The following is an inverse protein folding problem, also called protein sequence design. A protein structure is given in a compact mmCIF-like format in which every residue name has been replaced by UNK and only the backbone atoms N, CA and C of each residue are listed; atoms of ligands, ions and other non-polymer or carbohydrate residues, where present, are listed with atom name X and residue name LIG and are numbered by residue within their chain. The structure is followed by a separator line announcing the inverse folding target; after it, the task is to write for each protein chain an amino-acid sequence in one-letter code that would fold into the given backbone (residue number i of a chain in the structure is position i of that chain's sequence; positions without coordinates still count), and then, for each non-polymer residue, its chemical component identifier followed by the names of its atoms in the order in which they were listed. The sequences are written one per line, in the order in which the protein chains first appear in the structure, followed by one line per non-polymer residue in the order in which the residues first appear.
data_IF_352887489125
#
_entry.id   IF_352887489125
#
_cell.length_a   1.000
_cell.length_b   1.000
_cell.length_c   1.000
_cell.angle_alpha   90.00
_cell.angle_beta   90.00
_cell.angle_gamma   90.00
#
_symmetry.space_group_name_H-M   'P 1'
#
loop_
_entity.id
_entity.type
_entity.pdbx_description
1 polymer ?
#
# COMPACT_ATOMS: atom_id res chain seq x y z
N UNK A 1 2.59 1.65 3.50
CA UNK A 1 1.55 1.33 2.91
C UNK A 1 1.20 0.09 2.41
N UNK A 2 2.32 -0.96 2.73
CA UNK A 2 0.99 -2.16 2.92
C UNK A 2 0.22 -2.69 4.10
N UNK A 3 -1.04 -3.33 3.43
CA UNK A 3 -1.99 -3.57 4.29
C UNK A 3 -1.59 -4.51 4.61
N UNK A 4 -2.08 -4.23 6.10
CA UNK A 4 -2.25 -5.07 7.24
C UNK A 4 -3.52 -5.97 6.95
N UNK A 5 -3.78 -7.34 6.88
CA UNK A 5 -5.07 -7.83 7.12
C UNK A 5 -5.23 -8.38 8.67
N UNK A 6 -5.42 -6.99 9.25
CA UNK A 6 -5.62 -7.06 10.92
C UNK A 6 -7.24 -7.16 11.16
N UNK A 7 -7.63 -8.54 11.12
CA UNK A 7 -9.25 -8.09 11.60
C UNK A 7 -9.31 -8.77 12.92
N UNK A 8 -9.88 -8.56 14.08
CA UNK A 8 -10.32 -8.27 15.59
C UNK A 8 -9.25 -8.57 16.31
N UNK A 9 -9.18 -7.76 17.19
CA UNK A 9 -8.69 -7.68 18.46
C UNK A 9 -9.38 -8.48 19.43
N UNK A 10 -9.24 -10.13 20.33
CA UNK A 10 -9.84 -10.02 21.25
C UNK A 10 -10.02 -9.58 22.47
N UNK A 11 -10.82 -9.29 23.44
CA UNK A 11 -10.85 -8.71 24.73
C UNK A 11 -10.44 -10.12 25.83
N UNK A 12 -9.57 -10.08 26.53
CA UNK A 12 -9.15 -11.24 27.14
C UNK A 12 -10.17 -11.59 28.33
N UNK A 13 -10.54 -12.86 28.54
CA UNK A 13 -10.78 -13.40 29.87
C UNK A 13 -9.85 -14.19 30.52
N UNK A 14 -10.28 -14.11 32.08
CA UNK A 14 -9.10 -14.75 33.23
C UNK A 14 -9.29 -15.99 33.25
N UNK A 15 -8.70 -16.70 33.83
CA UNK A 15 -8.86 -17.97 34.72
C UNK A 15 -7.24 -18.41 34.94
N UNK A 16 -6.43 -18.73 35.76
CA UNK A 16 -6.22 -19.47 36.93
C UNK A 16 -5.53 -20.77 36.55
N UNK A 17 -4.15 -20.13 36.71
CA UNK A 17 -3.35 -21.32 38.00
C UNK A 17 -3.86 -23.04 38.29
N UNK A 18 -2.89 -23.55 38.23
CA UNK A 18 -1.22 -23.64 38.88
C UNK A 18 -0.82 -25.40 38.34
N UNK A 19 0.41 -25.08 37.20
CA UNK A 19 2.04 -25.15 38.41
C UNK A 19 2.42 -27.10 37.87
N UNK A 20 4.07 -26.59 37.99
CA UNK A 20 4.55 -28.33 38.25
C UNK A 20 5.54 -28.50 36.70
N UNK A 21 6.80 -29.03 36.90
CA UNK A 21 7.63 -29.93 36.23
C UNK A 21 8.69 -30.41 37.38
N UNK A 22 9.27 -31.78 36.96
CA UNK A 22 10.10 -31.33 36.42
C UNK A 22 11.25 -32.55 35.31
N UNK A 23 11.75 -32.14 34.26
CA UNK A 23 13.30 -32.63 34.17
C UNK A 23 13.46 -34.17 34.35
N UNK A 24 13.95 -34.70 33.36
CA UNK A 24 15.29 -35.99 33.32
C UNK A 24 16.08 -35.94 31.55
N UNK A 25 17.87 -35.87 31.98
CA UNK A 25 18.85 -36.05 31.76
C UNK A 25 19.15 -37.61 31.42
N UNK A 26 19.90 -37.85 30.40
CA UNK A 26 20.47 -37.43 29.00
C UNK A 26 21.25 -38.26 28.22
N UNK A 27 21.44 -37.70 27.32
CA UNK A 27 22.32 -38.65 25.74
C UNK A 27 22.68 -38.00 24.65
N UNK A 28 23.97 -37.86 24.63
CA UNK A 28 24.91 -37.60 23.46
C UNK A 28 24.94 -38.68 22.74
N UNK A 29 24.37 -38.41 21.15
CA UNK A 29 25.37 -39.07 20.23
C UNK A 29 25.98 -38.23 19.05
N UNK A 30 27.00 -38.46 18.87
CA UNK A 30 28.28 -38.24 17.65
C UNK A 30 28.33 -38.12 16.36
N UNK A 31 28.70 -37.32 15.60
CA UNK A 31 29.32 -37.52 14.00
C UNK A 31 27.47 -38.13 13.12
N UNK A 32 27.72 -37.28 11.86
CA UNK A 32 28.80 -36.89 11.01
C UNK A 32 29.29 -35.35 10.27
N UNK A 33 30.22 -35.57 10.06
CA UNK A 33 30.29 -33.88 9.17
C UNK A 33 30.04 -33.76 8.10
N UNK A 34 28.97 -33.12 8.07
CA UNK A 34 28.16 -33.05 6.16
C UNK A 34 29.69 -31.84 5.57
N UNK A 35 30.34 -31.92 4.67
CA UNK A 35 31.41 -30.99 4.06
C UNK A 35 30.05 -29.94 3.12
N UNK A 36 29.89 -28.72 2.99
CA UNK A 36 29.25 -28.05 2.23
C UNK A 36 30.03 -28.27 1.01
N UNK A 37 29.08 -28.54 -0.10
CA UNK A 37 29.10 -28.40 -1.65
C UNK A 37 29.02 -27.13 -1.33
N UNK A 38 29.48 -25.52 -2.46
CA UNK A 38 29.20 -24.47 -2.86
C UNK A 38 28.28 -24.06 -3.59
N UNK A 39 26.82 -24.21 -3.52
CA UNK A 39 26.20 -23.61 -3.95
C UNK A 39 25.54 -22.52 -3.04
N UNK A 40 26.49 -20.92 -3.63
CA UNK A 40 25.77 -20.21 -2.83
C UNK A 40 24.87 -19.59 -3.65
N UNK A 41 23.51 -19.38 -2.41
CA UNK A 41 22.29 -18.73 -3.30
C UNK A 41 22.49 -17.61 -4.38
N UNK A 42 22.23 -17.68 -5.26
CA UNK A 42 21.98 -16.49 -6.24
C UNK A 42 20.29 -16.07 -6.07
N UNK A 43 20.13 -15.49 -5.10
CA UNK A 43 18.53 -14.62 -5.40
C UNK A 43 18.80 -14.06 -6.62
N UNK A 44 17.67 -14.22 -7.38
CA UNK A 44 17.76 -13.56 -8.53
C UNK A 44 17.52 -12.02 -8.31
N UNK A 45 17.82 -11.09 -9.43
CA UNK A 45 17.82 -9.66 -9.29
C UNK A 45 15.89 -9.64 -9.68
N UNK A 46 15.60 -8.29 -8.64
CA UNK A 46 14.47 -7.55 -8.31
C UNK A 46 14.07 -7.67 -10.04
N UNK A 47 14.89 -6.68 -10.83
CA UNK A 47 15.01 -6.26 -12.18
C UNK A 47 14.64 -7.33 -13.16
N UNK A 48 15.33 -8.65 -12.45
CA UNK A 48 15.24 -9.97 -13.71
C UNK A 48 13.48 -10.34 -13.49
N UNK A 49 12.87 -10.53 -11.98
CA UNK A 49 11.78 -11.13 -11.86
C UNK A 49 10.76 -10.26 -12.54
N UNK A 50 10.70 -8.69 -12.53
CA UNK A 50 9.85 -7.76 -12.32
C UNK A 50 9.68 -7.89 -13.94
N UNK A 51 11.10 -7.57 -14.77
CA UNK A 51 10.89 -7.46 -16.54
C UNK A 51 10.51 -8.89 -16.97
N UNK A 52 10.71 -10.13 -16.65
CA UNK A 52 10.06 -11.85 -16.69
C UNK A 52 8.69 -11.31 -16.02
N UNK A 53 7.99 -11.37 -15.46
CA UNK A 53 6.54 -11.02 -14.84
C UNK A 53 6.10 -9.55 -16.28
N UNK A 54 7.35 -9.36 -16.49
CA UNK A 54 6.68 -8.00 -17.77
C UNK A 54 5.60 -6.51 -16.83
N UNK A 55 5.89 -6.44 -15.49
CA UNK A 55 4.96 -5.56 -14.69
C UNK A 55 5.56 -4.31 -15.24
N UNK A 56 6.54 -3.38 -15.90
CA UNK A 56 6.65 -2.43 -16.64
C UNK A 56 5.35 -2.75 -17.62
N UNK A 57 5.17 -3.32 -18.71
CA UNK A 57 4.04 -3.53 -19.37
C UNK A 57 2.63 -3.64 -18.60
N UNK A 58 2.36 -3.73 -17.54
CA UNK A 58 1.07 -3.76 -16.98
C UNK A 58 1.18 -2.05 -16.64
N UNK A 59 1.70 -1.30 -16.62
CA UNK A 59 1.85 0.09 -16.62
C UNK A 59 1.93 1.04 -17.20
N UNK A 60 2.82 0.64 -18.63
CA UNK A 60 2.75 1.38 -19.78
C UNK A 60 1.54 0.67 -21.10
N UNK A 61 0.39 1.11 -20.33
CA UNK A 61 -0.61 0.83 -21.28
C UNK A 61 -0.91 2.61 -21.73
N UNK A 62 -0.01 2.91 -22.50
CA UNK A 62 -0.16 4.67 -23.67
C UNK A 62 -1.62 3.98 -24.21
N UNK A 63 -2.69 4.43 -23.17
CA UNK A 63 -3.75 4.89 -24.19
C UNK A 63 -3.66 6.14 -24.13
N UNK A 64 -2.75 6.70 -24.80
CA UNK A 64 -3.29 8.26 -25.59
C UNK A 64 -5.02 8.25 -26.55
N UNK A 65 -5.69 8.49 -25.82
CA UNK A 65 -7.19 8.88 -26.10
C UNK A 65 -7.78 9.12 -25.25
N UNK A 66 -9.44 9.84 -24.89
CA UNK A 66 -9.50 11.19 -26.01
C UNK A 66 -10.57 11.74 -25.66
N UNK A 67 -10.65 12.66 -24.60
CA UNK A 67 -11.74 13.77 -24.59
C UNK A 67 -11.65 14.75 -24.17
N UNK A 68 -10.70 15.55 -25.17
CA UNK A 68 -10.63 17.09 -25.31
C UNK A 68 -11.96 17.33 -25.72
N UNK A 69 -12.62 18.26 -24.43
CA UNK A 69 -13.96 18.69 -24.71
C UNK A 69 -13.76 20.43 -25.11
N UNK A 70 -13.22 20.87 -25.52
CA UNK A 70 -13.31 22.09 -26.42
C UNK A 70 -13.01 22.42 -27.49
N UNK A 71 -13.95 22.98 -28.52
CA UNK A 71 -14.42 23.10 -29.60
C UNK A 71 -14.28 21.89 -30.77
N UNK A 72 -15.44 21.67 -31.94
CA UNK A 72 -16.54 22.61 -32.34
C UNK A 72 -17.59 21.94 -32.61
N UNK A 73 -18.45 22.19 -32.14
CA UNK A 73 -19.63 23.00 -33.73
C UNK A 73 -20.85 23.68 -33.24
N UNK A 74 -20.91 24.90 -33.75
CA UNK A 74 -22.05 25.75 -33.92
C UNK A 74 -22.53 25.05 -34.87
N UNK A 75 -23.77 24.68 -35.19
CA UNK A 75 -23.98 23.70 -37.20
C UNK A 75 -25.94 24.26 -36.35
N UNK A 76 -26.53 24.60 -37.29
CA UNK A 76 -27.46 25.43 -37.37
C UNK A 76 -28.56 24.98 -37.16
N UNK A 77 -30.02 24.97 -36.33
CA UNK A 77 -30.89 24.73 -36.85
C UNK A 77 -31.83 25.78 -37.54
N UNK A 78 -32.15 26.01 -38.52
CA UNK A 78 -32.86 26.75 -39.31
C UNK A 78 -34.38 25.75 -39.29
N UNK A 79 -35.36 26.54 -37.97
CA UNK A 79 -36.89 26.11 -37.85
C UNK A 79 -37.26 28.18 -39.03
N UNK A 80 -37.46 27.59 -40.58
CA UNK A 80 -38.63 28.87 -41.22
C UNK A 80 -39.60 28.91 -40.35
N UNK A 81 -39.92 30.17 -39.92
CA UNK A 81 -41.41 30.63 -39.41
C UNK A 81 -41.78 31.88 -39.46
N UNK A 82 -42.29 31.82 -40.54
CA UNK A 82 -42.20 33.46 -40.83
C UNK A 82 -43.53 34.49 -40.07
N UNK A 83 -43.21 35.44 -40.20
CA UNK A 83 -43.68 36.51 -39.00
C UNK A 83 -42.98 37.45 -39.25
N UNK A 84 -43.62 38.76 -39.50
CA UNK A 84 -43.56 40.05 -40.01
C UNK A 84 -42.80 40.71 -38.24
N UNK A 85 -41.88 41.78 -38.36
CA UNK A 85 -40.67 42.69 -37.44
C UNK A 85 -42.24 43.41 -37.10
N UNK A 86 -42.38 43.32 -35.90
CA UNK A 86 -42.63 43.97 -34.52
C UNK A 86 -41.61 44.69 -33.97
N UNK A 87 -41.18 46.12 -33.86
CA UNK A 87 -40.20 46.91 -33.57
C UNK A 87 -40.00 46.94 -32.15
N UNK A 88 -39.87 46.00 -31.16
CA UNK A 88 -39.59 46.09 -29.94
C UNK A 88 -38.84 46.96 -29.48
N UNK A 89 -38.84 48.63 -28.90
CA UNK A 89 -37.64 49.12 -28.44
C UNK A 89 -37.28 48.04 -27.01
N UNK A 90 -35.11 48.16 -27.16
CA UNK A 90 -34.87 47.77 -26.16
C UNK A 90 -34.50 48.65 -25.56
N UNK A 91 -34.96 49.03 -24.31
CA UNK A 91 -34.85 49.87 -23.50
C UNK A 91 -33.31 49.62 -22.50
N UNK A 92 -32.61 50.42 -22.71
CA UNK A 92 -31.35 50.15 -22.27
C UNK A 92 -30.90 50.09 -20.66
N UNK A 93 -31.97 49.78 -19.97
CA UNK A 93 -32.14 49.46 -18.42
C UNK A 93 -32.43 47.91 -18.00
N UNK A 94 -32.80 47.31 -18.55
CA UNK A 94 -33.15 45.39 -18.39
C UNK A 94 -32.52 44.80 -17.73
N UNK A 95 -32.57 45.46 -16.70
CA UNK A 95 -31.49 44.93 -14.98
C UNK A 95 -31.84 43.65 -14.87
N UNK A 96 -32.89 42.60 -15.44
CA UNK A 96 -33.55 41.13 -15.47
C UNK A 96 -32.20 40.12 -15.78
N UNK A 97 -31.11 40.97 -16.51
CA UNK A 97 -30.47 39.95 -17.10
C UNK A 97 -29.15 40.08 -16.03
N UNK A 98 -28.99 41.19 -15.08
CA UNK A 98 -28.35 40.73 -13.87
C UNK A 98 -28.88 39.97 -12.49
N UNK A 99 -29.80 40.33 -12.37
CA UNK A 99 -30.52 39.66 -11.86
C UNK A 99 -30.70 37.98 -11.92
N UNK A 100 -30.61 37.87 -13.24
CA UNK A 100 -30.17 36.08 -13.69
C UNK A 100 -28.91 35.65 -13.52
N UNK A 101 -27.72 36.58 -13.46
CA UNK A 101 -26.33 36.35 -14.09
C UNK A 101 -25.99 36.22 -11.97
N UNK A 102 -26.25 37.54 -11.39
CA UNK A 102 -26.21 37.26 -10.08
C UNK A 102 -26.61 35.84 -9.02
N UNK A 103 -28.05 35.12 -9.87
CA UNK A 103 -28.61 34.08 -9.32
C UNK A 103 -28.36 32.55 -9.60
N UNK A 104 -27.76 32.61 -10.80
CA UNK A 104 -26.86 31.88 -11.46
C UNK A 104 -25.31 31.63 -10.45
N UNK A 105 -24.94 32.50 -10.74
CA UNK A 105 -23.54 32.70 -9.88
C UNK A 105 -23.51 32.53 -8.09
N UNK A 106 -24.96 33.43 -7.67
CA UNK A 106 -24.93 32.58 -6.34
C UNK A 106 -25.29 30.70 -6.47
N UNK A 107 -26.16 30.41 -6.90
CA UNK A 107 -25.78 28.91 -7.39
C UNK A 107 -24.84 28.62 -7.42
N UNK A 108 -24.03 28.77 -8.15
CA UNK A 108 -22.84 28.33 -8.30
C UNK A 108 -22.00 28.51 -7.26
N UNK A 109 -22.17 29.88 -6.45
CA UNK A 109 -21.50 29.70 -4.91
C UNK A 109 -21.92 28.73 -4.41
N UNK A 110 -22.95 28.73 -3.88
CA UNK A 110 -23.76 27.49 -3.18
C UNK A 110 -23.10 26.08 -3.00
N UNK A 111 -23.78 26.14 -4.69
CA UNK A 111 -23.17 24.41 -4.97
C UNK A 111 -21.18 23.97 -4.76
N UNK A 112 -20.50 25.23 -4.72
CA UNK A 112 -19.25 24.53 -4.75
C UNK A 112 -18.85 24.76 -2.90
N UNK A 113 -19.65 25.18 -2.63
CA UNK A 113 -19.91 25.76 -0.61
C UNK A 113 -20.35 24.51 -0.29
N UNK A 114 -21.27 24.01 -1.13
CA UNK A 114 -21.90 22.48 -0.23
C UNK A 114 -20.56 21.38 -0.79
N UNK A 115 -20.40 21.54 -2.42
CA UNK A 115 -19.52 20.37 -2.79
C UNK A 115 -17.57 20.37 -1.31
N UNK A 116 -17.58 21.80 -1.35
CA UNK A 116 -16.72 21.59 -0.33
C UNK A 116 -16.53 21.29 0.25
N UNK A 117 -18.01 21.36 1.59
CA UNK A 117 -18.41 21.07 3.10
C UNK A 117 -18.37 19.54 2.62
N UNK A 118 -18.73 18.61 1.50
CA UNK A 118 -18.95 17.22 1.62
C UNK A 118 -17.30 16.85 1.53
N UNK A 119 -16.42 17.59 0.68
CA UNK A 119 -15.00 16.59 0.31
C UNK A 119 -14.35 17.26 1.94
N UNK A 120 -14.40 18.04 2.57
CA UNK A 120 -13.78 17.90 4.04
C UNK A 120 -14.56 16.93 5.11
N UNK A 121 -15.89 16.80 4.82
CA UNK A 121 -16.64 15.46 5.58
C UNK A 121 -15.92 13.91 5.71
N UNK A 122 -15.65 13.90 3.99
CA UNK A 122 -15.28 12.72 3.34
C UNK A 122 -13.77 12.42 3.89
N UNK A 123 -12.98 13.51 3.74
CA UNK A 123 -11.43 13.37 4.04
C UNK A 123 -11.10 12.44 5.53
N UNK A 124 -12.42 13.58 6.41
CA UNK A 124 -12.22 13.58 7.85
C UNK A 124 -12.60 12.04 8.43
N UNK A 125 -13.57 11.16 7.11
CA UNK A 125 -13.53 10.21 7.68
C UNK A 125 -12.87 8.99 7.13
N UNK A 126 -11.81 9.17 5.83
CA UNK A 126 -11.04 8.80 5.35
C UNK A 126 -9.65 8.57 6.41
N UNK A 127 -9.84 9.91 6.91
CA UNK A 127 -8.82 10.16 8.44
C UNK A 127 -8.91 9.42 9.46
N UNK A 128 -10.40 9.00 10.13
CA UNK A 128 -10.95 7.79 10.75
C UNK A 128 -10.39 7.04 10.37
N UNK A 129 -10.87 6.24 9.55
CA UNK A 129 -10.57 4.90 8.95
C UNK A 129 -8.84 4.40 9.26
N UNK A 130 -8.66 5.81 8.31
CA UNK A 130 -6.88 5.60 8.29
C UNK A 130 -6.15 5.07 9.95
N UNK A 131 -6.38 6.31 10.80
CA UNK A 131 -6.33 5.82 12.31
C UNK A 131 -6.29 4.69 13.29
N UNK A 132 -7.82 4.04 12.70
CA UNK A 132 -8.35 3.58 13.53
C UNK A 132 -7.71 2.18 12.71
N UNK A 133 -7.23 1.64 11.56
CA UNK A 133 -7.05 0.42 10.99
C UNK A 133 -5.27 0.59 10.69
N UNK A 134 -4.82 1.40 10.84
CA UNK A 134 -2.83 1.28 10.63
C UNK A 134 -2.57 2.65 11.86
N UNK A 135 -2.37 2.17 12.68
CA UNK A 135 -1.76 3.42 13.37
C UNK A 135 0.01 3.31 13.47
N UNK A 136 0.02 2.56 12.22
CA UNK A 136 2.04 3.02 11.98
C UNK A 136 1.62 3.83 10.48
N UNK A 137 0.98 3.73 9.78
CA UNK A 137 0.80 3.93 8.63
C UNK A 137 0.40 5.76 9.09
N UNK A 138 -0.85 5.45 9.40
CA UNK A 138 -1.19 7.11 10.00
C UNK A 138 -0.46 8.06 10.99
N UNK A 139 0.55 7.57 11.68
CA UNK A 139 1.78 8.17 12.49
C UNK A 139 2.80 8.81 11.33
N UNK A 140 3.09 8.34 10.47
CA UNK A 140 4.06 8.53 9.03
C UNK A 140 3.13 9.40 8.20
N UNK A 141 1.84 9.25 7.98
CA UNK A 141 0.74 10.40 7.58
C UNK A 141 1.12 11.71 8.26
N UNK A 142 1.48 11.79 9.47
CA UNK A 142 1.27 12.87 9.91
C UNK A 142 3.08 13.68 9.65
N UNK A 143 3.48 13.58 9.40
CA UNK A 143 4.72 13.62 8.47
C UNK A 143 4.62 14.58 7.10
N UNK A 144 3.55 14.06 6.21
CA UNK A 144 3.71 14.67 4.95
C UNK A 144 2.62 16.33 5.55
N UNK A 145 3.22 17.10 4.20
CA UNK A 145 1.94 18.20 4.42
C UNK A 145 0.11 17.97 4.18
N UNK A 146 -0.47 18.92 4.63
CA UNK A 146 -2.11 18.61 4.72
C UNK A 146 -2.53 18.35 3.75
N UNK A 147 -1.96 19.04 2.64
CA UNK A 147 -2.87 18.21 1.41
C UNK A 147 -2.57 17.23 0.86
N UNK A 148 -1.08 16.81 0.54
CA UNK A 148 -0.68 15.23 0.59
C UNK A 148 -1.39 14.43 1.34
N UNK A 149 -1.29 14.37 2.83
CA UNK A 149 -1.93 13.54 3.34
C UNK A 149 -3.40 13.61 3.42
N UNK A 150 -4.68 14.30 3.17
CA UNK A 150 -5.61 14.23 2.72
C UNK A 150 -5.61 12.93 1.83
N UNK A 151 -4.99 13.09 0.49
CA UNK A 151 -5.35 12.11 -0.94
C UNK A 151 -4.47 10.83 -0.54
N UNK A 152 -3.57 10.86 0.60
CA UNK A 152 -3.04 9.54 0.95
C UNK A 152 -3.72 9.10 1.57
N UNK A 153 -4.70 9.42 2.64
CA UNK A 153 -5.73 9.11 3.32
C UNK A 153 -7.17 8.25 2.47
N UNK A 154 -7.20 8.48 1.62
CA UNK A 154 -8.51 8.88 0.41
C UNK A 154 -7.81 7.87 -0.15
N UNK A 155 -6.74 7.39 -1.02
CA UNK A 155 -6.51 6.00 -1.57
C UNK A 155 -6.03 5.00 -0.35
N UNK A 156 -5.47 5.02 1.08
CA UNK A 156 -5.39 4.13 1.80
C UNK A 156 -7.10 3.80 1.76
N UNK A 157 -7.46 4.44 2.17
CA UNK A 157 -9.17 4.16 2.53
C UNK A 157 -9.85 3.49 1.61
N UNK A 158 -9.55 3.61 0.24
CA UNK A 158 -9.77 3.17 -1.16
C UNK A 158 -9.27 1.36 -1.02
N UNK A 159 -8.36 1.33 -0.64
CA UNK A 159 -7.55 0.41 -0.78
C UNK A 159 -8.09 -0.63 0.64
N UNK A 160 -8.34 0.05 1.82
CA UNK A 160 -8.78 -0.85 2.65
C UNK A 160 -10.06 -1.74 2.42
N UNK A 161 -11.24 -0.68 1.65
CA UNK A 161 -12.28 -1.10 1.56
C UNK A 161 -12.26 -2.17 0.51
N UNK A 162 -11.07 -2.01 -0.41
CA UNK A 162 -11.12 -3.35 -1.48
C UNK A 162 -10.74 -4.28 -0.75
N UNK A 163 -9.88 -4.20 0.64
CA UNK A 163 -9.23 -5.60 0.94
C UNK A 163 -10.25 -5.73 1.97
N UNK A 164 -11.64 -5.16 2.59
CA UNK A 164 -12.36 -5.75 2.89
C UNK A 164 -13.40 -6.31 2.32
N UNK A 165 -13.54 -6.25 1.15
CA UNK A 165 -14.72 -7.24 0.31
C UNK A 165 -14.08 -8.62 0.28
N UNK A 166 -12.57 -8.68 0.25
CA UNK A 166 -12.20 -10.39 0.45
C UNK A 166 -12.08 -10.66 1.97
N UNK A 167 -11.56 -9.68 2.71
CA UNK A 167 -11.21 -10.17 4.24
C UNK A 167 -12.32 -10.31 5.07
N UNK A 168 -13.10 -11.32 4.87
CA UNK A 168 -14.36 -12.20 5.72
C UNK A 168 -13.91 -13.69 5.92
N UNK A 169 -14.98 -14.71 7.01
CA UNK A 169 -14.58 -15.66 7.01
C UNK A 169 -15.45 -16.55 6.00
N UNK A 170 -14.97 -17.92 5.68
CA UNK A 170 -15.05 -18.56 4.40
C UNK A 170 -15.54 -17.52 3.26
N UNK A 171 -13.99 -16.86 2.56
CA UNK A 171 -13.97 -16.40 0.98
C UNK A 171 -14.36 -17.65 0.18
N UNK A 172 -13.66 -18.89 0.49
CA UNK A 172 -13.87 -19.77 -0.42
C UNK A 172 -15.16 -20.37 -0.35
N UNK A 173 -16.13 -20.54 0.29
CA UNK A 173 -17.41 -20.91 0.39
C UNK A 173 -18.32 -19.32 -0.43
N UNK A 174 -18.11 -18.72 -0.69
CA UNK A 174 -18.35 -17.06 -1.34
C UNK A 174 -17.90 -16.92 -2.61
N UNK A 175 -16.99 -17.69 -3.09
CA UNK A 175 -16.08 -17.34 -4.03
C UNK A 175 -16.81 -16.89 -5.50
N UNK A 176 -18.47 -16.89 -5.54
CA UNK A 176 -19.31 -16.22 -7.13
C UNK A 176 -19.37 -14.94 -6.46
N UNK A 177 -20.02 -14.86 -5.21
CA UNK A 177 -20.43 -13.61 -4.55
C UNK A 177 -19.41 -12.64 -4.42
N UNK A 178 -18.16 -13.14 -4.03
CA UNK A 178 -17.11 -11.98 -4.09
C UNK A 178 -16.84 -11.85 -5.27
N UNK A 179 -16.62 -12.37 -6.71
CA UNK A 179 -16.50 -11.91 -7.79
C UNK A 179 -17.08 -11.04 -8.09
N UNK A 180 -18.43 -11.26 -8.02
CA UNK A 180 -19.40 -10.43 -8.61
C UNK A 180 -19.39 -8.89 -7.92
N UNK A 181 -18.96 -8.94 -6.61
CA UNK A 181 -18.60 -7.56 -5.19
C UNK A 181 -17.21 -6.84 -6.67
N UNK A 182 -16.32 -8.02 -6.55
CA UNK A 182 -15.41 -6.78 -7.21
C UNK A 182 -15.82 -6.77 -8.47
N UNK A 183 -16.42 -7.35 -9.39
CA UNK A 183 -16.84 -6.24 -10.54
C UNK A 183 -17.62 -5.40 -10.39
N UNK A 184 -18.60 -5.17 -9.78
CA UNK A 184 -19.26 -4.03 -8.85
C UNK A 184 -17.92 -2.73 -8.89
N UNK A 185 -17.20 -3.88 -7.66
CA UNK A 185 -15.96 -2.28 -7.44
C UNK A 185 -14.99 -2.27 -8.65
N UNK A 186 -14.80 -3.04 -9.60
CA UNK A 186 -14.16 -2.15 -10.65
C UNK A 186 -15.32 -1.01 -11.60
N UNK A 187 -16.26 -1.80 -11.86
CA UNK A 187 -17.00 -0.09 -12.16
C UNK A 187 -17.56 0.70 -11.60
N UNK A 188 -17.12 0.90 -9.95
CA UNK A 188 -17.58 1.83 -8.92
C UNK A 188 -15.68 2.70 -9.27
N UNK A 189 -14.53 1.84 -9.71
CA UNK A 189 -13.33 2.27 -9.93
C UNK A 189 -13.73 3.33 -11.09
N UNK A 190 -14.21 2.67 -12.32
CA UNK A 190 -14.32 4.00 -13.33
C UNK A 190 -15.14 4.57 -12.95
N UNK A 191 -16.35 5.34 -12.20
CA UNK A 191 -17.19 5.77 -11.71
C UNK A 191 -15.99 7.30 -10.72
N UNK A 192 -15.24 6.66 -10.09
CA UNK A 192 -14.24 7.13 -9.54
C UNK A 192 -13.39 8.19 -10.26
N UNK A 193 -12.79 7.62 -11.26
CA UNK A 193 -11.82 8.32 -12.38
C UNK A 193 -12.80 9.36 -13.27
N UNK A 194 -13.57 8.82 -13.39
CA UNK A 194 -14.39 10.05 -14.15
C UNK A 194 -15.22 11.33 -13.29
N UNK A 195 -14.33 11.10 -12.09
CA UNK A 195 -14.99 12.13 -11.24
C UNK A 195 -16.08 12.48 -10.78
N UNK A 196 -16.38 11.10 -10.62
CA UNK A 196 -17.98 10.54 -9.67
C UNK A 196 -17.70 10.00 -8.17
N UNK A 197 -18.51 8.83 -8.00
CA UNK A 197 -18.51 8.41 -6.64
C UNK A 197 -19.69 8.02 -5.97
N UNK A 198 -20.00 6.80 -5.53
CA UNK A 198 -21.63 6.55 -4.86
C UNK A 198 -21.04 7.13 -3.71
N UNK A 199 -20.66 7.09 -2.53
CA UNK A 199 -20.39 7.93 -1.57
C UNK A 199 -19.43 8.85 -1.29
N UNK A 200 -19.65 9.43 -0.18
CA UNK A 200 -18.58 10.25 0.48
C UNK A 200 -16.82 10.07 0.14
N UNK A 201 -16.86 8.57 0.51
CA UNK A 201 -15.06 8.05 0.70
C UNK A 201 -15.01 8.20 -1.24
N UNK A 202 -16.07 7.79 -1.65
CA UNK A 202 -15.79 7.94 -3.14
C UNK A 202 -15.31 8.94 -3.92
N UNK A 203 -16.17 9.99 -3.71
CA UNK A 203 -15.57 11.63 -3.57
C UNK A 203 -14.66 12.28 -2.84
N UNK A 204 -14.00 11.68 -1.98
CA UNK A 204 -12.43 11.97 -1.57
C UNK A 204 -11.13 11.11 -2.33
N UNK A 205 -11.32 10.14 -3.20
CA UNK A 205 -10.62 9.53 -4.36
C UNK A 205 -10.57 10.44 -5.26
N UNK A 206 -11.87 10.80 -6.39
CA UNK A 206 -11.86 11.22 -7.00
C UNK A 206 -11.63 13.05 -7.18
N UNK A 207 -11.75 13.42 -5.69
CA UNK A 207 -10.97 14.82 -5.90
C UNK A 207 -9.29 14.47 -5.56
N UNK A 208 -9.19 13.57 -5.18
CA UNK A 208 -7.76 13.53 -4.89
C UNK A 208 -7.00 13.05 -6.59
N UNK A 209 -7.57 11.83 -6.93
CA UNK A 209 -7.36 11.74 -8.89
C UNK A 209 -7.42 12.99 -9.31
N UNK A 210 -8.30 13.87 -9.39
CA UNK A 210 -8.65 15.54 -10.17
C UNK A 210 -7.44 16.19 -9.45
N UNK A 211 -6.71 16.34 -8.59
CA UNK A 211 -5.75 16.83 -8.15
C UNK A 211 -4.38 16.41 -8.68
N UNK A 212 -4.02 15.18 -8.73
CA UNK A 212 -2.83 14.55 -9.00
C UNK A 212 -3.00 13.59 -9.86
N UNK A 213 -2.63 14.51 -11.34
CA UNK A 213 -3.60 14.28 -12.33
C UNK A 213 -2.49 12.99 -13.34
N UNK A 214 -1.14 13.09 -12.78
CA UNK A 214 -0.16 11.54 -12.66
C UNK A 214 -0.46 10.75 -12.11
N UNK A 215 -1.69 9.88 -11.43
CA UNK A 215 -2.49 9.05 -11.03
C UNK A 215 -2.95 8.53 -12.20
N UNK A 216 -2.99 7.23 -12.66
CA UNK A 216 -3.71 6.06 -13.29
C UNK A 216 -4.93 5.06 -12.44
N UNK A 217 -5.35 4.75 -13.30
CA UNK A 217 -6.25 3.72 -12.87
C UNK A 217 -5.94 2.18 -12.90
N UNK A 218 -4.64 2.33 -13.68
CA UNK A 218 -4.43 0.38 -13.70
C UNK A 218 -3.53 -0.06 -12.03
N UNK A 219 -3.26 0.73 -11.70
CA UNK A 219 -2.83 0.08 -9.94
C UNK A 219 -3.99 -0.15 -9.35
N UNK A 220 -5.17 0.48 -9.29
CA UNK A 220 -5.96 0.08 -8.68
C UNK A 220 -6.96 -0.82 -9.34
N UNK A 221 -7.04 -1.17 -10.44
CA UNK A 221 -7.58 -2.15 -10.92
C UNK A 221 -6.33 -3.84 -11.05
N UNK A 222 -5.42 -3.05 -10.79
CA UNK A 222 -4.47 -4.42 -10.32
C UNK A 222 -4.55 -4.56 -8.91
N UNK A 223 -4.56 -4.07 -8.48
CA UNK A 223 -5.34 -4.23 -6.67
C UNK A 223 -6.44 -4.97 -6.65
N UNK A 224 -7.66 -4.84 -7.56
CA UNK A 224 -8.83 -5.57 -7.62
C UNK A 224 -8.24 -7.09 -8.08
N UNK A 225 -7.17 -7.02 -9.22
CA UNK A 225 -7.00 -8.65 -9.54
C UNK A 225 -5.95 -9.17 -8.59
N UNK A 226 -5.24 -8.47 -7.54
CA UNK A 226 -4.32 -9.02 -6.17
C UNK A 226 -5.42 -9.93 -5.58
N UNK A 227 -6.97 -9.10 -5.11
CA UNK A 227 -8.14 -9.56 -4.39
C UNK A 227 -8.79 -10.87 -4.74
N UNK A 228 -8.97 -10.86 -6.31
CA UNK A 228 -9.26 -11.90 -6.91
C UNK A 228 -8.18 -13.39 -6.58
N UNK A 229 -7.13 -13.19 -6.67
CA UNK A 229 -5.65 -13.90 -6.41
C UNK A 229 -6.58 -14.25 -4.31
N UNK A 230 -7.05 -13.80 -3.73
CA UNK A 230 -7.34 -13.97 -2.32
C UNK A 230 -8.64 -14.64 -2.72
N UNK A 231 -9.51 -14.89 -3.30
CA UNK A 231 -10.62 -15.63 -3.81
C UNK A 231 -10.48 -16.75 -4.47
N UNK A 232 -9.05 -16.83 -5.00
CA UNK A 232 -9.30 -18.41 -5.98
C UNK A 232 -7.85 -19.35 -4.97
N UNK A 233 -7.31 -18.70 -4.24
CA UNK A 233 -5.53 -19.20 -4.09
C UNK A 233 -5.52 -19.35 -2.62
N UNK A 234 -4.56 -20.66 -1.93
CA UNK A 234 -4.85 -20.18 -0.75
C UNK A 234 -2.64 -20.59 -0.19
N UNK A 235 -2.14 -20.87 -1.53
CA UNK A 235 -1.04 -21.55 -1.10
C UNK A 235 -0.05 -20.85 -2.59
N UNK A 236 0.93 -20.53 -2.49
CA UNK A 236 1.93 -19.81 -3.30
C UNK A 236 2.72 -21.35 -4.01
N UNK A 237 3.36 -21.74 -4.62
CA UNK A 237 4.26 -23.05 -5.02
C UNK A 237 5.96 -22.36 -5.42
N UNK A 238 5.65 -21.19 -5.86
CA UNK A 238 7.18 -20.38 -6.12
C UNK A 238 7.11 -18.64 -5.54
N UNK A 239 8.10 -18.32 -5.07
CA UNK A 239 8.32 -17.17 -5.00
C UNK A 239 7.87 -16.02 -6.46
N UNK A 240 7.73 -16.69 -7.24
CA UNK A 240 7.37 -15.46 -8.48
C UNK A 240 6.05 -15.38 -8.38
N UNK A 241 5.28 -15.94 -8.25
CA UNK A 241 3.69 -16.46 -7.53
C UNK A 241 3.61 -15.60 -6.42
N UNK A 242 4.11 -15.68 -5.33
CA UNK A 242 3.92 -14.13 -4.20
C UNK A 242 4.38 -12.95 -4.71
N UNK A 243 5.31 -13.09 -5.41
CA UNK A 243 6.05 -11.40 -5.64
C UNK A 243 5.29 -10.90 -6.42
N UNK A 244 4.34 -11.65 -7.49
CA UNK A 244 2.92 -10.74 -8.23
C UNK A 244 1.76 -10.57 -7.71
N UNK A 245 1.74 -11.95 -6.54
CA UNK A 245 0.55 -11.79 -5.35
C UNK A 245 0.79 -10.05 -4.51
N UNK A 246 2.02 -10.07 -4.15
CA UNK A 246 2.82 -8.41 -2.94
C UNK A 246 3.14 -7.21 -4.10
N UNK A 247 2.89 -7.48 -5.68
CA UNK A 247 2.71 -6.38 -6.40
C UNK A 247 1.90 -5.79 -6.14
N UNK A 248 0.35 -7.20 -6.68
CA UNK A 248 -0.68 -6.22 -6.77
C UNK A 248 -1.67 -5.47 -5.46
N UNK A 249 -0.99 -6.17 -4.50
CA UNK A 249 -1.75 -5.91 -3.05
C UNK A 249 -1.21 -4.73 -2.13
N UNK A 250 -0.02 -4.62 -2.86
CA UNK A 250 1.33 -3.78 -2.33
C UNK A 250 2.11 -3.10 -2.84
N UNK A 251 2.56 -3.40 -3.96
CA UNK A 251 3.45 -2.61 -4.69
C UNK A 251 2.49 -1.48 -5.48
N UNK A 252 1.84 -1.67 -6.17
CA UNK A 252 0.33 -1.03 -6.77
C UNK A 252 -0.16 0.38 -5.93
N UNK A 253 0.12 0.26 -4.46
CA UNK A 253 -0.63 1.02 -3.65
C UNK A 253 1.29 2.25 -3.68
N UNK A 254 2.29 1.48 -3.37
CA UNK A 254 3.51 2.48 -3.62
C UNK A 254 3.44 3.65 -5.00
N UNK A 255 2.54 2.82 -6.35
CA UNK A 255 2.48 3.77 -7.64
C UNK A 255 1.61 4.63 -7.14
N UNK A 256 0.56 4.00 -6.83
CA UNK A 256 -1.06 5.26 -6.77
C UNK A 256 -0.78 6.33 -5.99
N UNK A 257 0.18 5.95 -4.63
CA UNK A 257 0.85 7.05 -3.88
C UNK A 257 2.02 8.12 -4.39
N UNK A 258 2.76 7.20 -5.28
CA UNK A 258 3.95 8.04 -6.34
C UNK A 258 3.42 9.63 -6.01
N UNK A 259 2.50 9.38 -7.50
CA UNK A 259 1.91 10.91 -7.94
C UNK A 259 1.76 11.90 -6.91
N UNK A 260 1.11 11.26 -5.50
CA UNK A 260 0.93 12.47 -4.27
C UNK A 260 2.35 12.51 -3.73
N UNK A 261 3.38 11.89 -3.69
CA UNK A 261 4.47 12.03 -3.35
C UNK A 261 5.30 12.77 -4.24
N UNK A 262 4.85 12.86 -5.17
CA UNK A 262 5.96 13.69 -6.31
C UNK A 262 7.48 13.73 -6.57
N UNK A 263 8.16 13.88 -7.09
CA UNK A 263 9.45 13.31 -7.61
C UNK A 263 10.58 14.57 -7.83
N UNK A 264 11.69 14.61 -7.79
CA UNK A 264 12.49 16.07 -7.87
C UNK A 264 12.99 16.79 -9.56
N UNK A 265 12.97 15.34 -10.07
CA UNK A 265 11.78 16.20 -11.59
C UNK A 265 10.54 15.93 -11.46
N UNK A 266 9.69 16.87 -12.40
CA UNK A 266 8.46 17.01 -12.18
C UNK A 266 7.64 15.77 -13.28
N UNK A 267 6.56 15.73 -12.98
CA UNK A 267 5.97 15.04 -14.28
C UNK A 267 6.40 13.37 -14.43
N UNK A 268 5.83 12.90 -15.56
CA UNK A 268 6.26 11.09 -15.81
C UNK A 268 7.30 10.75 -15.76
N UNK A 269 8.65 11.61 -15.90
CA UNK A 269 9.60 11.12 -16.48
C UNK A 269 10.33 11.07 -14.60
N UNK A 270 9.97 11.79 -13.90
CA UNK A 270 10.67 11.43 -12.45
C UNK A 270 9.84 10.62 -11.73
N UNK A 271 8.56 10.09 -11.98
CA UNK A 271 7.95 9.28 -11.68
C UNK A 271 8.24 7.95 -11.84
N UNK A 272 8.43 7.93 -13.06
CA UNK A 272 8.93 6.78 -13.59
C UNK A 272 10.95 6.15 -13.46
N UNK A 273 11.57 7.50 -12.77
CA UNK A 273 12.95 7.50 -12.44
C UNK A 273 12.62 6.53 -10.87
N UNK A 274 11.49 6.92 -10.08
CA UNK A 274 11.27 6.56 -8.42
C UNK A 274 10.15 5.13 -8.76
N UNK A 275 9.61 4.73 -9.35
CA UNK A 275 8.39 3.61 -10.09
C UNK A 275 9.44 2.67 -9.21
N UNK A 276 10.35 1.93 -9.45
CA UNK A 276 11.21 0.68 -8.96
C UNK A 276 11.37 0.62 -7.68
N UNK A 277 11.28 2.08 -7.51
CA UNK A 277 11.59 1.91 -5.61
C UNK A 277 10.61 2.09 -4.62
N UNK A 278 9.40 2.54 -5.17
CA UNK A 278 7.92 2.87 -4.54
C UNK A 278 7.68 1.51 -5.22
N UNK A 279 8.11 0.75 -5.53
CA UNK A 279 7.18 -0.81 -5.86
C UNK A 279 7.88 -1.99 -4.74
N UNK A 280 9.42 -1.52 -4.52
CA UNK A 280 10.11 -2.61 -3.99
C UNK A 280 9.81 -1.92 -2.67
N UNK A 281 9.51 -0.68 -2.25
CA UNK A 281 9.20 -0.21 -0.83
C UNK A 281 7.97 -1.28 -0.39
N UNK A 282 6.66 -1.25 -1.69
CA UNK A 282 5.42 -1.51 -1.10
C UNK A 282 5.51 -3.55 -1.33
N UNK A 283 6.57 -3.98 -2.33
CA UNK A 283 6.68 -5.24 -1.64
C UNK A 283 7.61 -5.61 -0.53
N UNK A 284 8.58 -5.25 0.31
CA UNK A 284 9.45 -5.26 1.24
C UNK A 284 7.94 -5.01 2.41
N UNK A 285 7.14 -3.94 2.18
CA UNK A 285 6.41 -4.13 3.25
C UNK A 285 5.43 -4.80 3.41
N UNK A 286 4.88 -5.72 2.10
CA UNK A 286 4.08 -6.61 2.30
C UNK A 286 4.79 -8.27 2.44
N UNK A 287 5.84 -8.18 2.36
CA UNK A 287 6.73 -9.51 2.50
C UNK A 287 6.74 -9.29 4.64
N UNK A 288 7.34 -8.15 4.88
CA UNK A 288 6.97 -8.35 6.79
C UNK A 288 5.43 -8.33 7.05
N UNK A 289 4.33 -7.82 6.21
CA UNK A 289 3.04 -8.35 6.91
C UNK A 289 2.88 -10.34 6.94
N UNK A 290 3.54 -10.73 6.26
CA UNK A 290 3.11 -12.22 5.75
C UNK A 290 3.97 -12.85 6.81
N UNK A 291 5.03 -12.35 7.18
CA UNK A 291 6.15 -12.50 7.93
C UNK A 291 6.03 -12.81 9.35
N UNK A 292 5.28 -11.39 9.19
CA UNK A 292 4.53 -10.70 10.67
C UNK A 292 3.47 -11.84 11.31
N UNK A 293 2.62 -12.05 10.25
CA UNK A 293 0.81 -12.45 10.28
C UNK A 293 0.82 -14.03 9.82
N UNK A 294 1.58 -14.97 9.73
CA UNK A 294 1.51 -16.37 9.83
C UNK A 294 1.10 -17.08 10.92
N UNK A 295 0.86 -16.57 11.70
CA UNK A 295 0.05 -17.24 12.74
C UNK A 295 -1.13 -17.33 13.12
N UNK A 296 -1.71 -16.11 12.24
CA UNK A 296 -3.11 -15.51 11.99
C UNK A 296 -3.53 -15.94 10.84
N UNK A 297 -2.51 -16.14 9.64
CA UNK A 297 -2.78 -16.42 8.48
C UNK A 297 -3.37 -18.10 8.48
N UNK A 298 -2.49 -18.71 9.26
CA UNK A 298 -2.60 -20.25 9.14
C UNK A 298 -4.11 -20.67 9.71
N UNK A 299 -4.70 -19.59 10.68
CA UNK A 299 -5.92 -19.69 11.48
C UNK A 299 -7.00 -19.55 10.31
N UNK A 300 -6.78 -18.43 9.07
CA UNK A 300 -7.68 -18.47 8.42
C UNK A 300 -7.44 -19.65 7.05
N UNK A 301 -6.58 -20.92 7.15
CA UNK A 301 -6.14 -22.12 6.43
C UNK A 301 -5.05 -21.07 4.97
N UNK A 302 -4.50 -20.44 5.38
CA UNK A 302 -3.57 -19.96 4.35
C UNK A 302 -2.29 -19.83 4.74
N UNK A 303 -1.07 -20.14 3.43
CA UNK A 303 0.01 -19.96 3.81
C UNK A 303 0.48 -19.33 2.82
N UNK A 304 1.00 -17.75 2.49
CA UNK A 304 1.43 -17.15 1.72
C UNK A 304 2.89 -17.39 1.73
N UNK A 305 3.78 -17.62 2.40
CA UNK A 305 4.73 -18.56 2.15
C UNK A 305 5.32 -19.41 1.21
N UNK A 306 6.37 -19.52 -0.10
CA UNK A 306 6.47 -19.81 -1.02
C UNK A 306 6.67 -21.95 -0.35
N UNK A 307 5.78 -22.60 -1.21
CA UNK A 307 6.15 -23.88 -0.77
C UNK A 307 7.31 -24.65 -1.19
N UNK A 308 7.64 -24.17 -2.66
CA UNK A 308 9.39 -24.02 -3.10
C UNK A 308 10.44 -23.76 -1.87
N UNK A 309 10.18 -22.98 -0.53
CA UNK A 309 10.87 -22.57 0.39
C UNK A 309 10.66 -23.37 1.33
N UNK A 310 9.32 -23.38 1.74
CA UNK A 310 9.47 -24.66 3.03
C UNK A 310 9.99 -26.22 2.52
N UNK A 311 10.13 -25.98 1.02
CA UNK A 311 10.37 -27.41 0.96
C UNK A 311 12.19 -27.16 1.00
N UNK A 312 12.39 -26.23 0.50
CA UNK A 312 14.55 -25.93 0.48
C UNK A 312 14.59 -26.01 1.75
N UNK A 313 13.96 -25.90 3.48
CA UNK A 313 14.44 -25.77 4.34
C UNK A 313 13.66 -27.55 5.24
N UNK A 314 13.42 -27.89 4.41
CA UNK A 314 12.76 -29.31 4.92
C UNK A 314 11.89 -29.27 5.32
N UNK A 315 10.16 -28.25 5.43
CA UNK A 315 9.60 -27.92 6.03
C UNK A 315 8.36 -28.08 5.13
N UNK A 316 7.53 -28.94 6.29
CA UNK A 316 5.96 -29.14 5.17
C UNK A 316 5.07 -27.91 5.79
N UNK A 317 3.66 -28.49 5.26
CA UNK A 317 2.93 -27.39 5.24
C UNK A 317 2.50 -28.01 6.94
N UNK A 318 2.27 -29.46 7.16
CA UNK A 318 1.82 -29.75 8.45
C UNK A 318 2.72 -29.10 9.83
N UNK A 319 3.69 -28.97 9.36
CA UNK A 319 4.43 -28.30 10.59
C UNK A 319 4.06 -26.97 10.38
N UNK A 320 3.63 -26.21 9.99
CA UNK A 320 3.71 -25.01 9.87
C UNK A 320 2.14 -25.28 10.61
N UNK A 321 1.06 -25.76 10.14
CA UNK A 321 -0.05 -25.62 10.60
C UNK A 321 0.04 -25.95 12.01
N UNK A 322 0.91 -26.73 12.66
CA UNK A 322 0.96 -27.38 13.76
C UNK A 322 1.93 -26.48 14.60
N UNK A 323 2.41 -25.81 13.88
CA UNK A 323 3.22 -24.76 14.58
C UNK A 323 4.86 -25.07 14.98
N UNK A 324 5.67 -25.76 14.60
CA UNK A 324 6.40 -26.74 14.78
C UNK A 324 7.56 -25.50 14.95
N UNK A 325 7.74 -24.55 15.89
CA UNK A 325 8.75 -23.89 16.03
C UNK A 325 10.75 -24.24 16.22
N UNK A 326 11.25 -24.91 15.39
CA UNK A 326 12.04 -25.82 15.08
C UNK A 326 13.48 -25.21 14.45
N UNK A 327 14.45 -25.78 14.06
CA UNK A 327 15.65 -25.04 13.37
C UNK A 327 15.55 -24.78 12.03
N UNK A 328 14.65 -25.60 11.16
CA UNK A 328 14.34 -25.64 10.18
C UNK A 328 13.52 -24.62 9.71
N UNK A 329 12.51 -24.03 10.73
CA UNK A 329 11.44 -23.19 10.41
C UNK A 329 12.72 -21.40 10.92
N UNK A 330 13.07 -21.56 11.52
CA UNK A 330 13.85 -20.60 12.20
C UNK A 330 15.30 -20.27 10.51
N UNK A 331 15.19 -21.08 10.48
CA UNK A 331 16.10 -20.58 9.22
C UNK A 331 15.59 -20.09 8.16
N UNK A 332 14.64 -20.68 7.26
CA UNK A 332 13.24 -20.10 6.79
C UNK A 332 13.20 -19.06 6.86
N UNK A 333 12.78 -18.49 8.07
CA UNK A 333 12.17 -16.92 8.55
C UNK A 333 13.67 -16.34 8.49
N UNK A 334 14.94 -17.09 8.79
CA UNK A 334 16.12 -15.99 8.62
C UNK A 334 16.35 -15.57 6.87
N UNK A 335 15.82 -16.86 6.01
CA UNK A 335 16.07 -16.52 4.70
C UNK A 335 15.15 -16.04 4.10
N UNK A 336 13.68 -15.90 4.49
CA UNK A 336 12.66 -14.52 3.67
C UNK A 336 12.57 -13.12 4.52
N UNK A 337 13.15 -13.32 5.84
CA UNK A 337 13.42 -11.48 6.49
C UNK A 337 14.62 -11.22 5.91
N UNK A 338 15.81 -12.28 5.21
CA UNK A 338 17.17 -11.34 4.22
C UNK A 338 16.10 -11.04 2.77
N UNK A 339 15.25 -11.68 2.51
CA UNK A 339 14.93 -11.73 1.14
C UNK A 339 14.08 -9.97 0.86
N UNK A 340 12.99 -10.03 2.36
CA UNK A 340 12.31 -8.42 2.84
C UNK A 340 13.19 -7.42 2.81
N UNK A 341 14.69 -7.77 3.24
CA UNK A 341 15.54 -6.33 3.49
C UNK A 341 16.27 -6.02 2.57
N UNK A 342 16.19 -6.93 1.31
CA UNK A 342 16.61 -6.76 0.40
C UNK A 342 15.72 -5.16 -0.80
N UNK A 343 14.50 -5.39 -0.51
CA UNK A 343 13.68 -5.01 -0.83
C UNK A 343 13.62 -3.02 -0.37
N UNK A 344 13.55 -3.54 1.17
CA UNK A 344 14.04 -2.27 1.64
C UNK A 344 15.10 -1.33 1.46
N UNK A 345 15.86 -2.18 1.06
CA UNK A 345 17.09 -1.31 0.36
C UNK A 345 17.51 -0.97 -0.70
N UNK A 346 16.84 -1.48 -1.88
CA UNK A 346 16.26 -1.10 -3.56
C UNK A 346 15.31 0.37 -3.18
N UNK A 347 14.49 -0.20 -1.88
CA UNK A 347 12.89 1.04 -1.96
C UNK A 347 14.08 2.43 -1.33
N UNK A 348 14.82 2.04 -0.49
CA UNK A 348 16.00 3.10 0.37
C UNK A 348 16.34 3.76 -0.78
N UNK A 349 16.75 3.52 -1.76
CA UNK A 349 17.78 4.31 -2.96
C UNK A 349 17.03 5.03 -3.72
N UNK A 350 15.43 4.96 -3.44
CA UNK A 350 14.53 5.49 -4.60
C UNK A 350 14.29 7.19 -3.76
N UNK A 351 14.45 7.02 -2.39
CA UNK A 351 14.49 7.76 -1.52
C UNK A 351 14.68 9.77 -1.75
N UNK A 352 15.80 9.56 -2.37
CA UNK A 352 16.21 11.36 -2.39
C UNK A 352 15.40 11.63 -3.96
N UNK A 353 15.06 10.36 -4.69
CA UNK A 353 14.28 10.92 -5.79
C UNK A 353 13.32 11.44 -5.82
N UNK A 354 12.25 11.31 -4.69
CA UNK A 354 11.67 11.87 -4.10
C UNK A 354 11.31 13.35 -3.98
N UNK A 355 10.20 14.62 -4.14
CA UNK A 355 10.31 15.73 -3.40
C UNK A 355 10.07 15.76 -1.86
N UNK A 356 11.33 16.85 -1.71
CA UNK A 356 11.89 17.15 -0.55
C UNK A 356 11.09 16.78 0.87
N UNK A 357 9.87 17.48 0.49
CA UNK A 357 8.33 16.83 1.46
C UNK A 357 7.95 15.80 2.08
N UNK A 358 8.33 14.99 0.83
CA UNK A 358 7.76 13.17 0.81
C UNK A 358 8.80 12.89 1.40
N UNK A 359 9.93 13.37 1.57
CA UNK A 359 11.31 11.91 1.59
C UNK A 359 11.42 11.62 3.03
N UNK A 360 11.38 12.57 4.24
CA UNK A 360 10.92 11.76 5.40
C UNK A 360 9.70 11.25 5.98
N UNK A 361 8.55 11.37 5.27
CA UNK A 361 7.68 10.39 5.46
C UNK A 361 7.76 8.95 5.08
N UNK A 362 8.81 9.21 3.56
CA UNK A 362 8.79 7.73 3.20
C UNK A 362 10.25 6.95 3.87
N UNK A 363 10.69 7.76 4.07
CA UNK A 363 12.27 7.28 4.94
C UNK A 363 11.82 6.78 6.46
N UNK A 364 10.85 7.73 6.94
CA UNK A 364 10.35 7.18 8.38
C UNK A 364 9.23 5.51 8.03
N UNK A 365 8.73 5.68 7.04
CA UNK A 365 7.57 4.41 7.00
C UNK A 365 8.88 3.78 6.52
N UNK A 366 9.14 3.38 5.51
CA UNK A 366 10.88 2.43 5.60
C UNK A 366 11.50 1.73 6.70
N UNK A 367 11.66 2.63 7.38
CA UNK A 367 12.46 2.26 8.53
C UNK A 367 11.63 1.44 9.86
N UNK A 368 10.48 1.87 10.17
CA UNK A 368 9.92 1.63 11.22
C UNK A 368 8.88 0.33 10.96
N UNK A 369 9.42 0.24 9.41
CA UNK A 369 8.42 -1.63 8.97
C UNK A 369 9.65 -2.32 8.78
N UNK A 370 10.83 -1.79 8.67
CA UNK A 370 12.15 -2.78 8.81
C UNK A 370 12.35 -3.46 9.62
N UNK A 371 12.29 -2.42 10.67
CA UNK A 371 12.18 -2.42 12.41
C UNK A 371 11.19 -3.88 12.54
N UNK A 372 10.00 -4.12 12.08
CA UNK A 372 9.89 -5.11 12.16
C UNK A 372 10.45 -6.47 11.83
N UNK A 373 11.08 -6.97 11.03
CA UNK A 373 11.68 -7.75 10.50
C UNK A 373 12.87 -8.04 12.14
N UNK A 374 13.46 -6.90 12.24
CA UNK A 374 14.50 -7.17 13.75
C UNK A 374 13.42 -7.61 15.10
N UNK A 375 12.37 -7.11 15.16
CA UNK A 375 11.29 -7.78 16.14
C UNK A 375 11.08 -9.13 16.29
N UNK A 376 10.67 -9.80 14.81
CA UNK A 376 11.20 -11.21 14.44
C UNK A 376 12.23 -11.98 14.79
N UNK A 377 13.73 -11.28 14.72
CA UNK A 377 14.40 -11.79 14.88
C UNK A 377 14.89 -12.11 16.72
N UNK A 378 14.76 -10.80 17.43
CA UNK A 378 14.18 -10.27 18.86
C UNK A 378 13.52 -11.18 19.30
N UNK A 379 12.25 -12.04 18.91
CA UNK A 379 11.28 -12.84 19.04
C UNK A 379 11.62 -14.05 19.50
N UNK A 380 12.98 -14.59 18.40
CA UNK A 380 12.86 -16.12 18.26
C UNK A 380 12.58 -16.63 16.73
N UNK A 381 11.69 -15.95 16.53
CA UNK A 381 11.16 -16.27 14.93
C UNK A 381 9.72 -17.03 15.52
N UNK A 382 9.27 -16.62 16.47
CA UNK A 382 8.01 -16.81 17.21
C UNK A 382 6.32 -15.94 16.67
N UNK A 383 6.45 -15.62 15.67
CA UNK A 383 5.31 -15.43 14.84
C UNK A 383 3.92 -16.26 14.60
N UNK A 384 4.44 -17.13 15.22
CA UNK A 384 3.02 -18.23 15.39
C UNK A 384 1.97 -17.86 16.60
N UNK A 385 2.84 -17.24 17.59
CA UNK A 385 2.25 -17.12 19.01
C UNK A 385 2.39 -15.41 19.40
N UNK A 386 3.30 -14.85 19.01
CA UNK A 386 3.94 -13.46 18.72
C UNK A 386 3.85 -12.36 18.09
N UNK A 387 2.73 -11.78 17.13
CA UNK A 387 3.18 -11.07 16.21
C UNK A 387 3.97 -9.98 16.68
N UNK A 388 4.96 -9.50 15.79
CA UNK A 388 5.30 -8.80 16.04
C UNK A 388 5.58 -7.25 15.89
N UNK A 389 5.21 -6.02 16.44
CA UNK A 389 5.67 -4.68 16.38
C UNK A 389 5.90 -3.71 16.95
N UNK A 390 6.43 -2.91 16.37
CA UNK A 390 7.51 -2.05 16.94
C UNK A 390 6.36 -0.87 17.79
N UNK A 391 7.09 -1.23 19.15
CA UNK A 391 6.86 -0.04 20.42
C UNK A 391 6.68 1.67 20.05
N UNK A 392 5.64 2.48 20.48
CA UNK A 392 6.05 3.67 20.67
C UNK A 392 6.59 4.14 20.61
N UNK A 393 8.17 3.65 21.54
CA UNK A 393 9.20 4.60 21.49
C UNK A 393 10.50 4.28 20.82
N UNK A 394 10.21 2.99 20.21
CA UNK A 394 10.61 2.47 18.72
C UNK A 394 10.22 3.69 17.73
N UNK A 395 9.03 4.06 17.49
CA UNK A 395 8.73 5.02 16.49
C UNK A 395 9.04 6.19 16.76
N UNK A 396 9.06 6.54 18.32
CA UNK A 396 9.39 8.02 18.48
C UNK A 396 10.90 8.41 17.84
N UNK A 397 12.01 7.27 18.73
CA UNK A 397 13.32 7.23 18.31
C UNK A 397 13.64 7.03 16.58
N UNK A 398 12.76 6.37 16.05
CA UNK A 398 13.14 5.90 14.39
C UNK A 398 13.03 7.52 13.83
N UNK A 399 12.44 8.57 13.82
CA UNK A 399 11.84 9.80 13.21
C UNK A 399 12.92 10.64 13.22
N UNK A 400 13.85 11.08 14.06
CA UNK A 400 15.23 11.62 14.21
C UNK A 400 16.32 10.82 13.27
N UNK A 401 16.12 9.66 12.88
CA UNK A 401 16.88 9.01 12.45
C UNK A 401 16.87 8.88 10.98
N UNK A 402 15.57 8.99 10.32
CA UNK A 402 15.07 8.96 9.26
C UNK A 402 14.75 10.37 8.63
N UNK A 403 15.35 11.04 9.08
CA UNK A 403 15.19 12.48 9.39
C UNK A 403 16.64 13.26 8.57
N UNK A 404 17.80 12.64 10.08
CA UNK A 404 19.30 12.46 9.42
C UNK A 404 19.47 11.94 7.98
N UNK A 405 19.02 10.45 7.80
CA UNK A 405 18.92 9.64 6.43
C UNK A 405 18.81 10.58 5.04
N UNK A 406 17.86 11.22 5.19
CA UNK A 406 17.10 12.46 4.36
C UNK A 406 17.91 13.63 4.18
N UNK A 407 19.09 13.81 4.79
CA UNK A 407 20.40 15.10 4.79
C UNK A 407 21.20 14.48 3.71
N UNK A 408 21.13 14.69 2.27
CA UNK A 408 22.01 14.91 1.37
C UNK A 408 23.42 16.12 1.83
N UNK A 409 24.25 15.86 3.29
CA UNK A 409 25.00 16.79 3.34
C UNK A 409 26.09 15.78 4.37
N UNK A 410 27.31 15.12 3.68
CA UNK A 410 28.63 14.51 4.05
C UNK A 410 28.82 15.11 5.58
N UNK A 411 28.60 16.29 6.23
CA UNK A 411 28.99 16.73 7.27
C UNK A 411 28.16 15.51 8.32
N UNK A 412 27.07 15.24 8.36
CA UNK A 412 26.11 13.86 9.00
C UNK A 412 27.04 12.93 8.81
N UNK A 413 27.60 12.19 8.27
CA UNK A 413 28.37 11.58 7.96
C UNK A 413 28.53 10.54 9.65
N UNK A 414 29.55 11.07 10.00
CA UNK A 414 29.59 10.39 11.29
C UNK A 414 28.49 10.24 12.56
N UNK A 415 27.58 11.17 12.71
CA UNK A 415 26.40 11.39 13.63
C UNK A 415 25.59 9.81 12.78
N UNK A 416 25.08 10.09 11.36
CA UNK A 416 24.60 8.90 11.37
C UNK A 416 25.36 7.33 11.06
N UNK A 417 26.93 7.08 11.07
CA UNK A 417 27.80 6.22 11.63
C UNK A 417 27.09 5.89 13.12
N UNK A 418 27.46 7.09 13.97
CA UNK A 418 27.34 6.04 15.39
C UNK A 418 25.83 5.97 15.89
N UNK A 419 24.86 6.82 14.89
CA UNK A 419 23.50 6.33 15.36
C UNK A 419 22.99 5.20 14.41
N UNK A 420 23.54 4.38 13.66
CA UNK A 420 23.12 3.32 13.39
C UNK A 420 23.59 2.66 14.05
N UNK A 421 24.98 2.93 14.30
CA UNK A 421 25.81 1.66 15.56
C UNK A 421 24.97 1.41 16.65
N UNK A 422 24.35 2.51 17.47
CA UNK A 422 23.04 2.77 18.58
C UNK A 422 22.30 2.51 18.23
N UNK A 423 21.59 2.47 17.32
CA UNK A 423 19.83 1.77 16.60
C UNK A 423 20.25 0.35 16.67
N UNK A 424 21.49 -0.68 16.52
CA UNK A 424 21.74 -1.78 16.29
C UNK A 424 21.19 -2.13 14.94
N UNK A 425 20.86 -1.06 13.57
CA UNK A 425 20.16 -1.18 12.58
C UNK A 425 20.68 -2.31 11.50
N UNK A 426 20.14 -3.68 11.68
CA UNK A 426 20.41 -4.92 10.43
C UNK A 426 20.06 -4.55 9.27
N UNK A 427 19.05 -3.27 8.78
CA UNK A 427 19.13 -3.02 7.44
C UNK A 427 20.13 -3.23 6.59
N UNK A 428 21.32 -2.78 7.08
CA UNK A 428 22.81 -2.51 6.33
C UNK A 428 23.88 -2.96 6.53
N UNK A 429 23.55 -4.52 7.04
CA UNK A 429 24.12 -5.58 7.11
C UNK A 429 24.31 -6.30 5.67
N UNK A 430 25.51 -6.22 5.45
CA UNK A 430 25.86 -6.59 3.63
C UNK A 430 25.09 -8.14 3.36
#
# INVERSE_FOLDING_TARGET
MAFAHSSWAPRPRFNGVSNQQPIRRTTMVMEKSFSPRRNNPQFESFDSLHDRLGIENLWSSDTPDAFDMRQTSTSDVLVVGDGSPSTKSIMPWDTTTGALGVSLLGRRMRFLRKRQQILAKSYEECRRITELFSKTFFLGTQLLSPEKRRAVWAVYTWCRRTDDIVDGPRVTQRSAALRNQLADWETRLDEIFDGGGRDGLDMALADAVGNYRDMTCTPFRDMIKGMLMDVDQARFDTFDDLYLYCYRVAGTVGLMTLPIMGTVKPGREGLREAMEAALALGIGLQLTNILRDVGEDRLRGRIYLPLEDLHRFNYTEEDLMNCVLDTRYKNLMKFEIARARKYFRKAQKGVHLLAEDSRLPVQASLDMYSQILDVLEENGFDNFNRRAYISKSRKLFTVPMSFLRTRDNPSWKPLLDVAEFVAGSKIYAP
#
